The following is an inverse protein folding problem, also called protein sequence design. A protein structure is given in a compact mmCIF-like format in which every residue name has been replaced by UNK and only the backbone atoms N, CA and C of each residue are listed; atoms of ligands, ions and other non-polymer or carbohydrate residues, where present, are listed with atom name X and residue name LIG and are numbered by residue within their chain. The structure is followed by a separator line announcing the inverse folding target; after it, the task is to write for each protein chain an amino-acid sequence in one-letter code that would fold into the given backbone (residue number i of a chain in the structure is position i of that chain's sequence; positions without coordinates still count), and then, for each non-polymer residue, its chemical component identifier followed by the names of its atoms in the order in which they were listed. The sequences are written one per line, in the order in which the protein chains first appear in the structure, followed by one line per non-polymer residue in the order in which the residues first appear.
data_IF_652395751075
#
_entry.id   IF_652395751075
#
_cell.length_a   1.000
_cell.length_b   1.000
_cell.length_c   1.000
_cell.angle_alpha   90.00
_cell.angle_beta   90.00
_cell.angle_gamma   90.00
#
_symmetry.space_group_name_H-M   'P 1'
#
loop_
_entity.id
_entity.type
_entity.pdbx_description
1 polymer ?
#
# COMPACT_ATOMS: atom_id res chain seq x y z
N UNK A 1 7.77 2.36 -16.03
CA UNK A 1 6.62 1.90 -15.26
C UNK A 1 6.77 0.91 -14.35
N UNK A 2 6.18 0.41 -13.20
CA UNK A 2 6.47 0.25 -12.23
C UNK A 2 6.00 -1.58 -12.42
N UNK A 3 6.80 -2.47 -12.28
CA UNK A 3 6.57 -3.89 -12.11
C UNK A 3 6.45 -4.73 -10.83
N UNK A 4 6.17 -4.17 -9.73
CA UNK A 4 5.79 -3.86 -8.39
C UNK A 4 4.16 -4.16 -8.62
N UNK A 5 3.51 -5.48 -7.93
CA UNK A 5 2.34 -5.86 -8.40
C UNK A 5 1.97 -6.44 -7.05
N UNK A 6 0.42 -6.98 -6.95
CA UNK A 6 0.01 -7.93 -6.36
C UNK A 6 0.17 -9.31 -7.24
N UNK A 7 0.60 -10.15 -6.29
CA UNK A 7 0.97 -11.59 -6.95
C UNK A 7 -0.18 -12.88 -6.94
N UNK A 8 -0.88 -13.03 -5.30
CA UNK A 8 -1.51 -13.24 -4.76
C UNK A 8 -2.52 -12.45 -3.82
N UNK A 9 -3.70 -13.04 -3.11
CA UNK A 9 -4.64 -12.54 -1.52
C UNK A 9 -3.50 -12.14 -0.83
N UNK A 10 -2.67 -11.93 -0.47
CA UNK A 10 -1.56 -11.67 0.42
C UNK A 10 0.26 -11.35 0.57
N UNK A 11 0.16 -11.36 -1.09
CA UNK A 11 1.25 -11.53 -1.29
C UNK A 11 1.95 -10.30 -2.80
N UNK A 12 2.70 -9.39 -2.75
CA UNK A 12 3.48 -9.17 -3.38
C UNK A 12 4.51 -9.55 -4.27
N UNK A 13 5.33 -8.94 -5.49
CA UNK A 13 5.76 -8.92 -5.90
C UNK A 13 7.26 -8.88 -5.48
N UNK A 14 7.67 -8.09 -3.94
CA UNK A 14 8.53 -7.45 -3.53
C UNK A 14 9.05 -6.41 -3.83
N UNK A 15 8.82 -5.42 -2.81
CA UNK A 15 8.94 -3.98 -3.34
C UNK A 15 10.27 -3.90 -3.35
N UNK A 16 11.27 -3.50 -4.06
CA UNK A 16 12.62 -3.19 -4.22
C UNK A 16 12.69 -1.45 -5.04
N UNK A 17 13.29 -0.45 -3.73
CA UNK A 17 13.43 0.67 -4.20
C UNK A 17 14.52 1.00 -5.08
N UNK A 18 15.25 -0.01 -5.72
CA UNK A 18 16.34 0.48 -6.54
C UNK A 18 15.33 0.30 -8.43
N UNK A 19 14.83 -0.42 -8.27
CA UNK A 19 14.43 -0.88 -9.53
C UNK A 19 12.29 -0.38 -9.73
N UNK A 20 11.72 -0.27 -8.61
CA UNK A 20 10.35 0.09 -8.13
C UNK A 20 10.52 1.25 -7.97
N UNK A 21 10.33 2.48 -8.38
CA UNK A 21 9.71 3.47 -8.25
C UNK A 21 8.42 4.00 -7.18
N UNK A 22 8.93 4.65 -5.92
CA UNK A 22 8.15 4.57 -5.08
C UNK A 22 6.78 5.58 -5.14
N UNK A 23 6.61 6.08 -6.13
CA UNK A 23 4.90 6.79 -6.41
C UNK A 23 4.91 6.26 -8.09
N UNK A 24 5.48 5.47 -8.82
CA UNK A 24 5.33 4.92 -10.49
C UNK A 24 4.00 3.95 -9.79
N UNK A 25 2.96 4.43 -11.09
CA UNK A 25 2.41 3.35 -11.11
C UNK A 25 2.14 1.97 -12.21
N UNK A 26 1.88 0.88 -11.75
CA UNK A 26 1.89 -0.04 -12.61
C UNK A 26 1.21 -0.74 -13.62
N UNK A 27 0.61 -1.57 -14.45
CA UNK A 27 0.24 -1.72 -15.55
C UNK A 27 -1.10 -1.70 -15.23
N UNK A 28 -1.65 -1.89 -13.80
CA UNK A 28 -3.53 -1.64 -12.86
C UNK A 28 -3.34 -0.24 -12.67
N UNK A 29 -2.50 0.78 -12.74
CA UNK A 29 -3.05 1.31 -12.36
C UNK A 29 -2.80 2.13 -10.91
N UNK A 30 -1.79 1.31 -9.96
CA UNK A 30 -1.93 1.19 -8.61
C UNK A 30 -0.50 1.41 -8.13
N UNK A 31 -0.14 2.33 -7.36
CA UNK A 31 0.98 2.29 -6.57
C UNK A 31 1.44 1.66 -5.77
N UNK A 32 3.20 2.09 -5.63
CA UNK A 32 3.40 1.14 -4.69
C UNK A 32 2.56 0.70 -3.02
N UNK A 33 2.52 1.74 -2.62
CA UNK A 33 1.55 1.94 -1.54
C UNK A 33 0.70 1.06 -1.34
N UNK A 34 -0.39 1.04 -2.23
CA UNK A 34 -1.81 0.52 -2.89
C UNK A 34 -1.51 -0.74 -2.86
N UNK A 35 -0.46 -1.28 -3.36
CA UNK A 35 -0.15 -2.68 -3.97
C UNK A 35 -0.13 -3.40 -2.71
N UNK A 36 0.84 -2.65 -1.81
CA UNK A 36 1.40 -3.05 -0.54
C UNK A 36 -0.08 -3.91 0.73
N UNK A 37 -0.83 -2.41 0.38
CA UNK A 37 -2.31 -2.05 1.19
C UNK A 37 -2.64 -3.12 0.92
N UNK A 38 -3.51 -3.32 -0.82
CA UNK A 38 -4.17 -4.74 -0.58
C UNK A 38 -3.72 -5.52 -0.83
N UNK A 39 -2.27 -6.18 -1.00
CA UNK A 39 -1.72 -7.39 0.02
C UNK A 39 -1.80 -7.65 1.64
N UNK A 40 -2.29 -6.51 2.46
CA UNK A 40 -1.82 -6.32 3.79
C UNK A 40 -0.43 -6.79 4.11
N UNK A 41 0.58 -6.72 3.18
CA UNK A 41 1.86 -6.19 3.76
C UNK A 41 2.09 -5.27 4.27
N UNK A 42 2.26 -5.19 5.78
CA UNK A 42 2.51 -4.75 6.87
C UNK A 42 4.17 -4.08 6.51
N UNK A 43 5.03 -4.52 6.42
CA UNK A 43 6.37 -4.33 5.88
C UNK A 43 6.45 -3.59 4.85
N UNK A 44 6.44 -3.77 3.78
CA UNK A 44 6.79 -2.98 2.45
C UNK A 44 5.65 -1.87 2.55
N UNK A 45 4.34 -1.77 3.04
CA UNK A 45 3.66 -0.83 3.26
C UNK A 45 4.39 -0.09 4.41
N UNK A 46 4.99 -0.11 5.57
CA UNK A 46 5.77 0.61 6.01
C UNK A 46 6.77 1.15 5.53
N UNK A 47 7.78 0.48 4.82
CA UNK A 47 8.70 0.71 4.05
C UNK A 47 8.77 1.72 2.86
N UNK A 48 7.43 1.47 2.34
CA UNK A 48 7.41 2.51 1.01
C UNK A 48 6.92 4.20 1.43
N UNK A 49 5.98 4.37 2.42
CA UNK A 49 5.28 5.15 2.98
C UNK A 49 6.33 6.28 4.08
N UNK A 50 7.38 5.29 4.62
CA UNK A 50 8.53 6.13 5.17
C UNK A 50 9.43 6.52 4.07
N UNK A 51 9.57 6.03 2.77
CA UNK A 51 10.47 6.64 1.59
C UNK A 51 10.66 8.24 1.74
N UNK A 52 11.89 8.55 1.58
CA UNK A 52 11.91 10.21 1.35
C UNK A 52 11.80 10.90 0.38
N UNK A 53 11.15 10.16 -0.90
CA UNK A 53 10.36 10.59 -1.92
C UNK A 53 9.17 10.37 -2.58
N UNK A 54 8.50 9.64 -1.12
CA UNK A 54 7.09 9.33 -1.02
C UNK A 54 6.25 10.52 -1.28
N UNK A 55 4.94 10.66 -2.04
CA UNK A 55 4.03 11.77 -2.39
C UNK A 55 2.83 10.95 -1.98
N UNK A 56 2.13 11.34 -0.94
CA UNK A 56 1.24 10.63 -0.50
C UNK A 56 -0.26 11.52 -1.51
N UNK A 57 -0.07 12.39 -2.33
CA UNK A 57 -0.79 13.04 -2.88
C UNK A 57 -1.71 12.40 -4.26
N UNK A 58 -2.74 11.94 -3.88
CA UNK A 58 -3.38 10.97 -4.99
C UNK A 58 -3.41 9.73 -4.63
N UNK A 59 -2.28 8.82 -3.80
CA UNK A 59 -2.31 7.72 -3.12
C UNK A 59 -3.47 7.47 -2.30
N UNK A 60 -4.30 6.23 -2.40
CA UNK A 60 -5.49 5.41 -1.90
C UNK A 60 -5.19 4.12 -1.38
N UNK A 61 -4.20 4.28 -0.18
CA UNK A 61 -3.84 3.17 0.34
C UNK A 61 -5.53 2.25 1.23
N UNK A 62 -6.19 3.00 1.77
CA UNK A 62 -7.10 2.62 2.87
C UNK A 62 -8.46 1.77 1.37
N UNK A 63 -8.59 2.75 0.59
CA UNK A 63 -9.01 2.27 -0.51
C UNK A 63 -8.83 0.69 -1.40
N UNK A 64 -7.56 0.45 -0.99
CA UNK A 64 -6.74 -0.79 -2.03
C UNK A 64 -6.41 -1.98 -0.27
N UNK A 65 -6.59 -1.17 0.49
CA UNK A 65 -6.57 -2.51 1.67
C UNK A 65 -8.18 -2.58 2.20
N UNK A 66 -8.83 -1.90 1.87
CA UNK A 66 -10.62 -2.27 1.49
C UNK A 66 -10.69 -3.36 0.54
N UNK A 67 -10.52 -3.41 -0.65
CA UNK A 67 -10.48 -4.26 -1.36
C UNK A 67 -9.74 -5.70 -1.49
N UNK A 68 -8.94 -5.26 -0.78
CA UNK A 68 -7.74 -6.48 -0.11
C UNK A 68 -8.57 -7.14 0.91
N UNK A 69 -9.27 -6.09 1.86
CA UNK A 69 -10.36 -7.30 2.97
C UNK A 69 -11.40 -8.18 2.03
N UNK A 70 -11.94 -7.63 0.97
CA UNK A 70 -12.97 -8.15 0.81
C UNK A 70 -12.80 -9.13 -0.57
N UNK A 71 -11.38 -9.50 -1.13
CA UNK A 71 -11.00 -10.01 -1.92
C UNK A 71 -10.95 -11.91 -1.57
N UNK A 72 -11.33 -12.22 -0.29
CA UNK A 72 -11.30 -13.78 0.20
C UNK A 72 -11.69 -13.50 1.51
N UNK A 73 -11.55 -14.96 1.87
CA UNK A 73 -12.05 -15.34 3.54
C UNK A 73 -11.00 -15.16 4.64
N UNK A 74 -9.81 -14.33 3.94
CA UNK A 74 -9.20 -14.51 5.57
C UNK A 74 -8.55 -12.47 5.39
N UNK A 75 -9.22 -12.14 4.66
CA UNK A 75 -9.09 -10.67 4.39
C UNK A 75 -9.52 -9.53 5.68
N UNK A 76 -10.02 -10.09 6.47
CA UNK A 76 -9.82 -8.97 7.83
C UNK A 76 -8.74 -9.37 8.78
N UNK A 77 -8.24 -10.57 9.27
CA UNK A 77 -7.25 -10.48 9.78
C UNK A 77 -6.05 -9.65 9.12
N UNK A 78 -5.37 -9.70 7.68
CA UNK A 78 -4.39 -9.43 7.17
C UNK A 78 -5.04 -7.63 7.33
N UNK A 79 -6.06 -7.31 6.99
CA UNK A 79 -6.59 -5.64 7.22
C UNK A 79 -6.55 -5.39 8.24
N UNK A 80 -6.85 -6.24 10.08
CA UNK A 80 -6.57 -5.93 11.09
C UNK A 80 -4.84 -5.47 11.48
N UNK A 81 -3.99 -6.36 10.69
CA UNK A 81 -2.54 -6.16 11.22
C UNK A 81 -2.53 -4.96 10.41
N UNK A 82 -2.64 -4.60 9.29
CA UNK A 82 -2.65 -3.40 8.56
C UNK A 82 -2.79 -2.19 8.94
N UNK A 83 -4.07 -1.65 9.97
CA UNK A 83 -4.98 -1.18 10.45
C UNK A 83 -4.53 0.42 11.14
N UNK A 84 -2.79 -0.30 12.22
CA UNK A 84 -2.35 0.33 12.76
C UNK A 84 -1.31 1.55 12.21
N UNK A 85 -0.70 0.96 10.96
CA UNK A 85 -0.11 1.54 9.86
C UNK A 85 -0.79 2.50 8.90
N UNK A 86 -1.56 2.00 8.38
CA UNK A 86 -2.99 3.35 7.65
C UNK A 86 -3.44 3.86 8.54
N UNK A 87 -4.04 3.97 9.99
CA UNK A 87 -3.91 4.94 10.95
C UNK A 87 -2.54 6.04 11.01
N UNK A 88 -1.37 5.78 11.05
CA UNK A 88 -0.50 6.32 11.27
C UNK A 88 -0.07 6.87 10.05
N UNK A 89 -0.67 6.49 8.73
CA UNK A 89 -0.26 7.60 7.24
C UNK A 89 -1.19 8.49 7.53
N UNK A 90 -2.77 7.88 7.52
CA UNK A 90 -3.92 9.18 7.93
C UNK A 90 -2.66 10.29 8.72
N UNK A 91 -2.68 9.75 9.89
CA UNK A 91 -2.49 10.72 10.78
C UNK A 91 -0.88 11.85 10.53
N UNK A 92 -0.27 11.57 9.20
CA UNK A 92 0.70 12.02 9.12
C UNK A 92 0.68 13.07 7.74
N UNK A 93 -0.13 12.46 6.95
CA UNK A 93 -0.78 12.81 5.47
C UNK A 93 -1.71 13.43 5.46
N UNK A 94 -2.44 13.42 6.44
CA UNK A 94 -3.98 13.60 5.94
C UNK A 94 -4.96 14.68 6.73
N UNK A 95 -4.26 14.35 8.28
CA UNK A 95 -4.64 15.13 9.49
C UNK A 95 -4.43 16.88 9.05
N UNK A 96 -3.42 17.25 8.00
CA UNK A 96 -3.71 18.72 7.95
C UNK A 96 -4.53 19.15 6.38
N UNK A 97 -5.38 18.12 6.45
CA UNK A 97 -6.27 18.67 4.89
C UNK A 97 -7.83 19.10 5.36
N UNK A 98 -8.03 19.96 6.83
CA UNK A 98 -8.82 20.47 7.36
C UNK A 98 -8.92 21.96 7.10
#
# INVERSE_FOLDING_TARGET
MNSYELITHDRTSGWNPQSDAVNAVNLYGMRPAEVAAQAGDVREFAAIVAHPDFDPSGARPLFFAEVGRLSDGYGDARFARLRPELDAYKARFLSNLS
#
